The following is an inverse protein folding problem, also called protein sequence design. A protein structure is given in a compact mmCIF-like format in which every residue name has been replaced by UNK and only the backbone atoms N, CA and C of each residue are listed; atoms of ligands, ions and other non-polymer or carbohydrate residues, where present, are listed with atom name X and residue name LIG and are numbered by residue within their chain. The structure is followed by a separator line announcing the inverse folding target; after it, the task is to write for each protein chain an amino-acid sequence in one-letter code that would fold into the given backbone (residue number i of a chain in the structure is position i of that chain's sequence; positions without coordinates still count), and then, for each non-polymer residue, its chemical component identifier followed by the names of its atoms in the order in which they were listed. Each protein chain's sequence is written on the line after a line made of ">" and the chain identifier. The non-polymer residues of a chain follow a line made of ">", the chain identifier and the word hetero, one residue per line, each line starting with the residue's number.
data_IF_731084572442
#
_entry.id   IF_731084572442
#
_cell.length_a   1.000
_cell.length_b   1.000
_cell.length_c   1.000
_cell.angle_alpha   90.00
_cell.angle_beta   90.00
_cell.angle_gamma   90.00
#
_symmetry.space_group_name_H-M   'P 1'
#
loop_
_entity.id
_entity.type
_entity.pdbx_description
1 polymer ?
#
# COMPACT_ATOMS: atom_id res chain seq x y z
N UNK A 1 13.55 -8.78 -16.19
CA UNK A 1 12.59 -7.76 -15.01
C UNK A 1 11.70 -8.16 -14.68
N UNK A 2 12.10 -8.43 -13.36
CA UNK A 2 10.28 -8.51 -12.45
C UNK A 2 9.79 -7.01 -12.44
N UNK A 3 8.72 -7.35 -12.04
CA UNK A 3 7.73 -5.55 -11.63
C UNK A 3 6.81 -6.01 -10.57
N UNK A 4 6.91 -5.37 -9.53
CA UNK A 4 6.19 -4.82 -8.65
C UNK A 4 5.12 -4.06 -8.93
N UNK A 5 3.82 -4.10 -9.00
CA UNK A 5 2.73 -3.09 -9.33
C UNK A 5 1.95 -3.19 -7.72
N UNK A 6 2.00 -2.39 -7.26
CA UNK A 6 1.76 -2.30 -5.61
C UNK A 6 0.69 -1.19 -5.66
N UNK A 7 -0.52 -1.73 -5.39
CA UNK A 7 -2.02 -0.83 -4.90
C UNK A 7 -2.19 -0.68 -3.76
N UNK A 8 -1.93 0.45 -3.08
CA UNK A 8 -1.76 1.14 -1.78
C UNK A 8 -3.55 0.74 -1.17
N UNK A 9 -3.47 1.03 -0.04
CA UNK A 9 -4.65 1.13 0.87
C UNK A 9 -6.05 0.36 0.15
N UNK A 10 -5.71 -0.95 -0.24
CA UNK A 10 -6.55 -2.42 0.06
C UNK A 10 -7.90 -1.97 1.71
N UNK A 11 -9.19 -1.70 0.99
CA UNK A 11 -10.25 -1.64 2.16
C UNK A 11 -10.27 -0.38 2.67
N UNK A 12 -9.80 0.40 2.98
CA UNK A 12 -10.01 2.40 2.73
C UNK A 12 -11.43 2.40 2.43
N UNK A 13 -12.11 2.27 1.13
CA UNK A 13 -13.16 2.19 0.86
C UNK A 13 -13.78 0.73 -0.05
N UNK A 14 -15.13 0.31 0.04
CA UNK A 14 -15.15 -0.44 -1.24
C UNK A 14 -14.70 -0.06 -2.57
N UNK A 15 -15.20 0.80 -2.81
CA UNK A 15 -14.74 1.63 -4.14
C UNK A 15 -13.17 1.70 -4.30
N UNK A 16 -12.48 1.74 -3.52
CA UNK A 16 -10.84 1.73 -3.37
C UNK A 16 -10.58 0.14 -3.72
N UNK A 17 -11.23 -0.52 -3.23
CA UNK A 17 -11.04 -2.05 -3.43
C UNK A 17 -11.53 -2.49 -4.72
N UNK A 18 -12.52 -2.33 -5.47
CA UNK A 18 -12.99 -2.46 -6.80
C UNK A 18 -12.00 -2.27 -7.48
N UNK A 19 -11.22 -0.67 -7.50
CA UNK A 19 -10.57 -0.56 -8.31
C UNK A 19 -9.21 -1.21 -8.65
N UNK A 20 -8.68 -1.81 -6.96
CA UNK A 20 -7.59 -2.57 -7.14
C UNK A 20 -7.78 -3.92 -8.06
N UNK A 21 -9.03 -4.30 -7.69
CA UNK A 21 -9.31 -5.76 -8.42
C UNK A 21 -9.43 -5.66 -10.24
N UNK A 22 -10.13 -4.75 -10.41
CA UNK A 22 -9.99 -4.67 -11.91
C UNK A 22 -8.50 -4.08 -12.24
N UNK A 23 -7.75 -3.16 -11.63
CA UNK A 23 -6.48 -3.02 -12.03
C UNK A 23 -5.65 -4.61 -12.12
N UNK A 24 -6.07 -5.60 -10.89
CA UNK A 24 -5.77 -6.90 -11.27
C UNK A 24 -5.67 -7.45 -12.00
N UNK A 25 -7.49 -7.32 -12.15
CA UNK A 25 -7.56 -8.87 -13.61
C UNK A 25 -7.63 -8.23 -14.91
N UNK A 26 -7.67 -6.74 -15.03
CA UNK A 26 -7.69 -5.90 -16.05
C UNK A 26 -6.49 -5.76 -16.88
N UNK A 27 -5.38 -5.16 -15.80
CA UNK A 27 -4.01 -4.44 -15.66
C UNK A 27 -2.91 -5.22 -15.75
N UNK A 28 -2.10 -4.29 -15.11
CA UNK A 28 -0.89 -4.98 -14.49
C UNK A 28 -0.39 -4.97 -13.57
N UNK A 29 -1.11 -5.12 -12.31
CA UNK A 29 -0.94 -5.13 -10.68
C UNK A 29 -1.35 -6.88 -10.43
N UNK A 30 0.23 -6.59 -9.57
CA UNK A 30 0.15 -8.22 -9.09
C UNK A 30 0.12 -8.52 -7.25
N UNK A 31 0.33 -6.76 -6.61
CA UNK A 31 0.53 -6.70 -5.40
C UNK A 31 -0.49 -6.09 -5.05
N UNK A 32 -0.73 -5.63 -3.97
CA UNK A 32 -1.74 -4.86 -2.89
C UNK A 32 -1.53 -4.85 -1.30
N UNK A 33 -2.03 -3.80 -1.11
CA UNK A 33 -1.14 -3.98 1.02
C UNK A 33 -2.56 -3.45 1.69
N UNK A 34 -3.18 -3.93 2.75
CA UNK A 34 -4.45 -4.39 3.12
C UNK A 34 -4.49 -2.96 4.74
N UNK A 35 -5.34 -1.70 4.67
CA UNK A 35 -5.10 -1.28 5.91
C UNK A 35 -6.44 -1.86 6.51
N UNK A 36 -5.55 -2.62 7.96
CA UNK A 36 -6.15 -3.03 8.98
C UNK A 36 -7.18 -2.70 10.05
N UNK A 37 -6.97 -1.42 9.89
CA UNK A 37 -7.81 -0.37 10.82
C UNK A 37 -8.95 0.42 9.68
N UNK A 38 -9.10 -0.04 8.63
CA UNK A 38 -10.31 0.61 7.99
C UNK A 38 -11.40 0.10 7.84
N UNK A 39 -12.47 0.67 7.39
CA UNK A 39 -13.77 0.05 7.78
C UNK A 39 -14.38 -0.88 6.96
N UNK A 40 -13.78 -1.10 5.75
CA UNK A 40 -14.40 -1.52 5.16
C UNK A 40 -13.48 -2.94 4.77
N UNK A 41 -12.35 -3.44 5.72
CA UNK A 41 -11.66 -4.30 5.30
C UNK A 41 -12.24 -6.28 5.38
N UNK A 42 -12.97 -6.58 5.77
CA UNK A 42 -14.25 -7.00 5.61
C UNK A 42 -14.82 -7.51 4.49
N UNK A 43 -15.06 -6.30 4.09
CA UNK A 43 -15.49 -6.52 2.63
C UNK A 43 -14.21 -6.78 1.21
N UNK A 44 -12.97 -6.27 1.86
CA UNK A 44 -12.07 -6.10 1.30
C UNK A 44 -11.50 -7.44 1.17
N UNK A 45 -11.53 -8.54 2.12
CA UNK A 45 -11.07 -9.42 2.28
C UNK A 45 -11.77 -10.75 1.57
N UNK A 46 -13.06 -10.27 1.69
CA UNK A 46 -14.24 -10.97 0.45
C UNK A 46 -14.18 -10.59 -0.81
N UNK A 47 -13.75 -9.70 -1.10
CA UNK A 47 -13.94 -9.22 -2.44
C UNK A 47 -12.41 -10.03 -2.90
N UNK A 48 -11.28 -9.94 -2.81
CA UNK A 48 -10.45 -10.47 -3.00
C UNK A 48 -9.90 -12.30 -2.75
N UNK A 49 -10.94 -12.77 -2.45
CA UNK A 49 -10.97 -14.16 -2.25
C UNK A 49 -10.63 -15.25 -3.73
N UNK A 50 -10.19 -15.93 -3.70
CA UNK A 50 -9.96 -16.34 -4.80
C UNK A 50 -9.15 -15.85 -6.42
N UNK A 51 -8.74 -14.66 -5.61
CA UNK A 51 -7.17 -14.33 -6.53
C UNK A 51 -6.42 -14.69 -6.17
N UNK A 52 -5.91 -15.63 -6.62
CA UNK A 52 -4.81 -16.51 -5.78
C UNK A 52 -3.06 -15.62 -6.59
N UNK A 53 -3.41 -15.15 -7.65
CA UNK A 53 -1.59 -14.12 -8.31
C UNK A 53 -1.94 -12.96 -7.47
N UNK A 54 -2.91 -12.44 -6.80
CA UNK A 54 -2.49 -11.39 -5.92
C UNK A 54 -1.77 -11.48 -4.79
N UNK A 55 -0.65 -11.20 -4.69
CA UNK A 55 0.06 -10.89 -3.25
C UNK A 55 -0.38 -9.55 -2.51
N UNK A 56 -0.85 -10.01 -1.04
CA UNK A 56 -1.21 -9.25 -0.13
C UNK A 56 -0.42 -8.99 0.95
N UNK A 57 -0.08 -7.53 1.38
CA UNK A 57 0.93 -6.83 2.21
C UNK A 57 0.12 -6.60 3.45
N UNK A 58 0.45 -6.35 4.36
CA UNK A 58 -0.09 -5.12 5.33
C UNK A 58 0.27 -3.57 5.44
N UNK A 59 -0.61 -2.72 5.21
CA UNK A 59 -0.62 -1.56 4.99
C UNK A 59 -0.35 -0.56 6.45
N UNK A 60 0.67 -0.63 6.86
CA UNK A 60 0.76 0.17 8.21
C UNK A 60 0.38 1.43 8.46
N UNK A 61 -0.52 2.18 9.17
CA UNK A 61 -0.51 3.19 9.53
C UNK A 61 -0.89 3.91 11.03
N UNK A 62 -0.50 4.97 11.20
CA UNK A 62 -0.48 6.09 11.95
C UNK A 62 -1.48 6.98 12.10
N UNK A 63 -2.04 7.25 10.67
CA UNK A 63 -2.66 8.17 10.31
C UNK A 63 -4.03 8.42 9.99
N UNK A 64 -4.83 7.17 9.73
CA UNK A 64 -6.00 6.97 9.62
C UNK A 64 -6.79 5.96 10.38
N UNK A 65 -8.16 6.61 10.43
CA UNK A 65 -8.65 6.36 12.03
C UNK A 65 -8.33 6.21 13.17
N UNK A 66 -8.58 4.47 13.85
CA UNK A 66 -8.35 4.67 15.32
C UNK A 66 -7.27 3.65 15.55
N UNK A 67 -5.93 3.75 16.02
CA UNK A 67 -5.42 2.30 17.01
C UNK A 67 -6.12 1.51 16.84
N UNK A 68 -5.52 0.10 16.94
CA UNK A 68 -6.13 -1.40 17.16
C UNK A 68 -5.67 -1.35 18.77
N UNK A 69 -4.37 -1.02 19.27
CA UNK A 69 -4.28 -0.13 20.53
C UNK A 69 -3.96 0.85 21.48
N UNK A 70 -3.69 0.69 22.62
CA UNK A 70 -3.85 1.85 23.43
C UNK A 70 -2.19 2.40 23.27
N UNK A 71 -1.94 3.20 22.84
CA UNK A 71 -0.94 3.83 22.44
C UNK A 71 -0.89 5.64 22.33
N UNK A 72 -0.46 6.36 24.12
CA UNK A 72 -0.43 8.02 24.21
C UNK A 72 0.59 8.82 23.05
N UNK A 73 1.23 8.40 22.87
CA UNK A 73 2.32 9.06 22.02
C UNK A 73 1.65 9.19 20.31
N UNK A 74 0.64 7.90 19.90
CA UNK A 74 0.25 8.30 18.39
C UNK A 74 -1.00 8.61 18.50
N UNK A 75 -1.85 8.57 19.16
CA UNK A 75 -3.23 8.64 19.43
C UNK A 75 -3.64 10.66 19.88
N UNK A 76 -4.33 11.07 19.10
CA UNK A 76 -4.75 12.44 19.69
C UNK A 76 -5.92 12.25 20.62
N UNK A 77 -6.21 13.45 21.25
CA UNK A 77 -7.49 13.27 22.42
C UNK A 77 -8.24 12.75 22.14
N UNK A 78 -9.14 12.29 20.65
CA UNK A 78 -10.30 12.20 20.42
C UNK A 78 -10.26 10.60 20.16
N UNK A 79 -9.18 9.99 20.61
CA UNK A 79 -8.68 8.69 20.26
C UNK A 79 -8.57 8.26 19.07
N UNK A 80 -8.37 8.55 17.83
CA UNK A 80 -7.86 8.32 16.61
C UNK A 80 -6.45 8.62 16.24
N UNK A 81 -5.87 8.25 15.03
CA UNK A 81 -5.09 8.32 14.92
C UNK A 81 -4.72 10.39 14.75
N UNK A 82 -3.32 10.71 14.93
CA UNK A 82 -3.44 12.06 14.62
C UNK A 82 -3.06 12.34 12.70
N UNK A 83 -3.80 13.09 12.31
CA UNK A 83 -3.59 13.29 10.93
C UNK A 83 -2.31 13.55 10.57
N UNK A 84 -1.49 13.43 9.43
CA UNK A 84 -0.28 13.34 8.99
C UNK A 84 0.33 14.47 8.79
N UNK A 85 -0.27 15.47 8.53
CA UNK A 85 0.76 16.80 9.42
C UNK A 85 1.09 16.95 10.47
N UNK A 86 -0.10 16.77 10.96
CA UNK A 86 0.42 16.70 12.84
C UNK A 86 1.20 15.43 13.68
N UNK A 87 1.36 14.33 12.80
CA UNK A 87 1.70 13.42 13.23
C UNK A 87 3.36 13.40 12.96
N UNK A 88 3.59 14.09 11.75
CA UNK A 88 4.94 13.86 11.22
C UNK A 88 5.51 15.18 12.55
N UNK A 89 4.91 16.63 12.57
CA UNK A 89 5.28 17.43 13.36
C UNK A 89 5.54 16.99 14.58
N UNK A 90 5.55 15.67 14.94
CA UNK A 90 5.50 15.42 16.38
C UNK A 90 6.52 14.02 16.13
N UNK A 91 7.17 13.55 15.27
CA UNK A 91 8.16 12.59 15.34
C UNK A 91 8.71 11.94 16.04
N UNK A 92 9.20 13.17 16.51
CA UNK A 92 10.42 13.02 17.88
C UNK A 92 9.47 12.59 19.38
N UNK A 93 8.31 13.24 19.07
CA UNK A 93 7.83 12.84 20.77
C UNK A 93 6.87 10.79 20.59
N UNK A 94 6.87 10.22 19.50
CA UNK A 94 6.88 9.27 19.17
C UNK A 94 7.38 8.26 19.77
N UNK A 95 6.90 7.50 20.83
CA UNK A 95 7.17 6.24 21.56
C UNK A 95 7.07 5.27 20.86
N UNK A 96 8.47 4.28 20.62
CA UNK A 96 9.00 3.18 19.99
C UNK A 96 8.01 1.95 20.46
N UNK A 97 7.47 1.94 21.48
CA UNK A 97 7.04 0.88 22.04
C UNK A 97 5.28 1.03 21.55
N UNK A 98 5.11 2.18 21.92
CA UNK A 98 3.91 2.54 21.56
C UNK A 98 4.01 2.27 19.72
N UNK A 99 4.81 2.70 18.93
CA UNK A 99 4.75 2.39 17.48
C UNK A 99 4.82 0.75 17.39
N UNK A 100 5.62 -0.08 18.07
CA UNK A 100 5.90 -1.49 18.11
C UNK A 100 4.58 -1.80 18.21
N UNK A 101 4.26 -1.67 19.41
CA UNK A 101 3.00 -2.48 19.86
C UNK A 101 1.76 -2.16 18.76
N UNK A 102 1.29 -0.74 18.23
CA UNK A 102 0.84 -0.66 16.93
C UNK A 102 0.84 -1.62 15.84
N UNK A 103 1.75 -1.39 15.57
CA UNK A 103 2.45 -2.03 14.27
C UNK A 103 2.42 -3.52 14.04
N UNK A 104 3.02 -4.44 15.39
CA UNK A 104 2.23 -5.92 15.53
C UNK A 104 1.29 -6.02 15.52
N UNK A 105 -0.06 -5.50 16.37
CA UNK A 105 -1.28 -5.39 16.18
C UNK A 105 -2.02 -5.65 14.69
N UNK A 106 -1.40 -4.38 13.37
CA UNK A 106 -2.11 -4.64 12.66
C UNK A 106 -1.75 -5.39 11.59
N UNK A 107 -0.31 -6.16 11.81
CA UNK A 107 0.53 -7.47 11.24
C UNK A 107 -0.37 -8.60 12.02
N UNK A 108 -0.52 -8.68 12.97
CA UNK A 108 -1.61 -9.82 13.62
C UNK A 108 -2.78 -9.94 13.50
N UNK A 109 -3.61 -8.56 13.32
CA UNK A 109 -5.13 -8.37 12.77
C UNK A 109 -5.03 -8.96 11.48
N UNK A 110 -3.76 -8.69 10.42
CA UNK A 110 -3.85 -8.60 9.29
C UNK A 110 -4.01 -10.74 9.15
N UNK A 111 -2.81 -11.48 9.88
CA UNK A 111 -3.33 -12.78 9.88
C UNK A 111 -4.51 -12.95 10.46
N UNK A 112 -5.28 -12.76 11.05
CA UNK A 112 -6.54 -13.04 12.11
C UNK A 112 -7.47 -13.02 10.71
N UNK A 113 -7.21 -12.14 9.78
CA UNK A 113 -8.31 -11.54 9.11
C UNK A 113 -8.20 -12.16 7.82
N UNK A 114 -7.04 -12.43 7.34
CA UNK A 114 -7.10 -12.96 5.87
C UNK A 114 -6.37 -14.65 6.00
N UNK A 115 -6.27 -14.99 7.07
CA UNK A 115 -6.02 -16.52 7.26
C UNK A 115 -4.62 -16.76 7.01
N UNK A 116 -3.49 -16.31 6.54
CA UNK A 116 -2.47 -15.95 6.24
C UNK A 116 -1.14 -15.51 6.43
N UNK A 117 0.21 -14.97 6.59
CA UNK A 117 0.78 -13.74 6.73
C UNK A 117 0.80 -13.10 5.61
N UNK A 118 1.00 -11.56 5.51
CA UNK A 118 1.14 -10.62 4.90
C UNK A 118 2.71 -11.11 4.06
N UNK A 119 2.30 -10.60 2.78
CA UNK A 119 3.45 -10.94 1.70
C UNK A 119 4.58 -9.91 1.71
N UNK A 120 4.33 -8.98 2.66
CA UNK A 120 5.11 -7.53 2.99
C UNK A 120 4.77 -6.76 3.73
N UNK A 121 5.64 -5.64 3.93
CA UNK A 121 5.15 -4.43 4.55
C UNK A 121 5.32 -3.43 3.85
N UNK A 122 4.99 -2.17 3.93
CA UNK A 122 4.43 -1.15 3.50
C UNK A 122 4.09 -0.11 4.42
N UNK A 123 3.34 1.26 3.80
CA UNK A 123 2.57 1.80 4.85
C UNK A 123 1.52 3.18 4.44
N UNK A 124 0.92 3.55 5.21
CA UNK A 124 0.16 4.68 4.52
C UNK A 124 0.86 5.86 4.53
N UNK A 125 1.33 6.86 3.72
CA UNK A 125 1.89 7.89 4.23
C UNK A 125 3.17 7.55 4.60
N UNK A 126 3.38 6.69 4.45
CA UNK A 126 5.02 6.31 4.60
C UNK A 126 5.30 6.09 6.17
N UNK A 127 4.69 6.12 6.86
CA UNK A 127 5.01 5.97 8.37
C UNK A 127 6.03 4.79 8.76
N UNK A 128 5.88 3.91 8.23
CA UNK A 128 7.05 3.20 8.12
C UNK A 128 8.64 3.32 8.34
N UNK A 129 9.08 4.23 7.69
CA UNK A 129 10.09 5.10 7.81
C UNK A 129 10.45 6.27 7.93
N UNK A 130 9.20 6.90 8.57
CA UNK A 130 9.38 8.65 8.70
C UNK A 130 10.23 8.83 9.87
N UNK A 131 10.53 8.22 10.71
CA UNK A 131 12.35 8.31 11.27
C UNK A 131 12.54 6.59 11.93
N UNK A 132 14.45 7.42 11.98
CA UNK A 132 15.25 6.36 12.15
C UNK A 132 15.03 5.24 13.52
N UNK A 133 13.74 6.11 14.46
CA UNK A 133 13.56 5.07 15.77
C UNK A 133 12.33 4.24 15.01
N UNK A 134 11.46 4.75 13.83
CA UNK A 134 10.08 4.04 13.58
C UNK A 134 11.17 2.78 12.51
N UNK A 135 11.69 3.16 11.55
CA UNK A 135 12.26 2.34 10.85
C UNK A 135 12.94 1.31 11.36
N UNK A 136 13.67 1.62 12.66
CA UNK A 136 14.32 0.37 13.62
C UNK A 136 13.31 -0.49 13.86
N UNK A 137 11.72 -0.03 14.47
CA UNK A 137 10.71 -0.87 15.07
C UNK A 137 10.38 -1.44 14.07
N UNK A 138 9.92 -1.29 12.69
CA UNK A 138 9.70 -1.53 11.08
C UNK A 138 10.38 -2.81 10.91
N UNK A 139 11.93 -2.34 10.93
CA UNK A 139 12.63 -3.58 10.48
C UNK A 139 12.99 -4.25 11.22
N UNK A 140 12.64 -4.41 12.43
CA UNK A 140 12.51 -5.03 14.09
C UNK A 140 11.29 -6.39 13.57
N UNK A 141 10.17 -5.98 13.48
CA UNK A 141 8.73 -6.51 12.94
C UNK A 141 9.37 -7.29 11.63
N UNK A 142 9.57 -6.85 10.91
CA UNK A 142 9.69 -7.26 9.54
C UNK A 142 10.56 -8.73 10.05
N UNK A 143 11.79 -8.84 10.49
CA UNK A 143 12.52 -9.59 11.00
C UNK A 143 11.65 -11.01 11.59
N UNK A 144 11.12 -10.40 12.33
CA UNK A 144 10.00 -11.04 13.84
C UNK A 144 9.37 -12.17 12.78
N UNK A 145 8.79 -11.23 11.89
CA UNK A 145 7.67 -12.21 11.01
C UNK A 145 7.66 -12.55 9.77
N UNK A 146 9.31 -12.51 9.47
CA UNK A 146 10.19 -12.87 7.87
C UNK A 146 9.41 -11.86 6.66
N UNK A 147 9.05 -10.93 6.80
CA UNK A 147 8.37 -10.00 5.89
C UNK A 147 9.70 -9.19 5.30
N UNK A 148 9.53 -9.16 3.53
CA UNK A 148 10.44 -7.77 2.86
C UNK A 148 8.87 -6.76 3.44
N UNK A 149 10.18 -5.37 3.50
CA UNK A 149 9.22 -3.87 3.17
C UNK A 149 10.26 -3.09 2.18
N UNK A 150 9.09 -2.05 1.47
CA UNK A 150 9.50 -1.70 0.77
C UNK A 150 10.14 -0.53 0.88
N UNK A 151 11.04 -0.52 -0.30
CA UNK A 151 12.21 0.16 -0.41
C UNK A 151 13.38 -0.43 0.27
N UNK A 152 13.07 -1.46 0.97
CA UNK A 152 14.25 -2.37 1.95
C UNK A 152 14.88 -3.81 1.35
N UNK A 153 13.89 -4.02 0.58
CA UNK A 153 13.67 -5.18 0.11
C UNK A 153 14.44 -5.57 -1.01
N UNK A 154 13.70 -6.60 -2.10
CA UNK A 154 15.22 -6.98 -2.89
C UNK A 154 14.46 -6.01 -4.40
N UNK A 155 13.67 -5.47 -4.56
CA UNK A 155 13.23 -4.28 -5.33
C UNK A 155 13.58 -3.41 -5.37
N UNK A 156 13.95 -2.41 -6.45
CA UNK A 156 14.61 -1.34 -6.70
C UNK A 156 12.69 -0.01 -6.38
N UNK A 157 12.89 0.61 -5.51
CA UNK A 157 11.71 1.39 -5.85
C UNK A 157 12.05 2.87 -6.40
N UNK A 158 11.10 2.72 -7.43
CA UNK A 158 10.55 3.62 -8.38
C UNK A 158 9.54 4.39 -8.06
N UNK A 159 9.72 5.84 -8.42
CA UNK A 159 9.03 7.17 -8.30
C UNK A 159 8.50 7.59 -9.30
N UNK A 160 7.53 8.66 -9.76
CA UNK A 160 7.14 9.23 -10.66
C UNK A 160 5.46 8.99 -11.32
N UNK A 161 5.25 7.88 -10.80
CA UNK A 161 3.58 7.41 -11.07
C UNK A 161 2.96 8.34 -10.46
N UNK A 162 2.02 9.00 -9.88
CA UNK A 162 1.38 9.79 -9.16
C UNK A 162 0.60 11.02 -9.29
N UNK A 163 -0.61 11.23 -9.19
CA UNK A 163 -1.34 12.45 -9.64
C UNK A 163 -1.54 12.65 -10.71
N UNK A 164 -1.00 14.21 -11.71
CA UNK A 164 -0.79 14.63 -12.48
C UNK A 164 -0.13 13.75 -13.75
N UNK A 165 0.87 12.92 -13.42
CA UNK A 165 2.05 12.37 -13.92
C UNK A 165 1.27 10.81 -14.06
N UNK A 166 0.47 10.18 -13.54
CA UNK A 166 -0.37 9.12 -13.79
C UNK A 166 -0.78 8.83 -15.11
N UNK A 167 0.30 8.26 -15.93
CA UNK A 167 -0.10 8.33 -17.04
C UNK A 167 0.12 6.91 -17.94
N UNK A 168 -0.22 6.13 -18.74
CA UNK A 168 0.34 5.50 -19.61
C UNK A 168 1.37 5.27 -20.08
N UNK A 169 1.67 6.95 -20.63
CA UNK A 169 3.56 7.25 -21.12
C UNK A 169 4.65 7.50 -20.15
N UNK A 170 4.04 7.05 -18.99
CA UNK A 170 4.72 7.41 -17.36
C UNK A 170 5.28 5.80 -16.95
N UNK A 171 4.06 5.22 -17.27
CA UNK A 171 4.27 3.46 -16.88
C UNK A 171 5.26 3.27 -18.12
N UNK A 172 5.24 3.22 -19.35
CA UNK A 172 5.87 2.24 -20.27
C UNK A 172 7.28 3.46 -20.10
N UNK A 173 7.34 4.62 -19.76
CA UNK A 173 8.84 5.08 -19.78
C UNK A 173 9.40 4.53 -18.36
N UNK A 174 9.13 4.57 -17.24
CA UNK A 174 9.52 3.62 -16.04
C UNK A 174 9.84 2.24 -16.62
N UNK A 175 9.13 1.44 -17.11
CA UNK A 175 9.37 0.14 -17.59
C UNK A 175 10.43 0.12 -18.70
N UNK A 176 10.94 1.07 -19.64
CA UNK A 176 11.43 1.38 -20.25
C UNK A 176 13.10 1.35 -19.86
N UNK A 177 13.34 2.25 -19.12
CA UNK A 177 14.19 2.87 -18.12
C UNK A 177 14.77 1.73 -16.85
N UNK A 178 14.04 0.88 -16.88
CA UNK A 178 14.35 -0.16 -15.97
C UNK A 178 14.32 -1.91 -16.24
N UNK A 179 14.55 -1.87 -17.23
CA UNK A 179 14.27 -3.31 -18.07
C UNK A 179 15.66 -4.16 -17.39
N UNK A 180 16.35 -4.08 -17.14
CA UNK A 180 17.77 -4.00 -16.71
C UNK A 180 17.71 -4.71 -15.51
N UNK A 181 16.76 -4.22 -14.44
CA UNK A 181 16.38 -4.39 -12.98
C UNK A 181 14.77 -4.74 -12.53
N UNK A 182 14.76 -5.24 -11.37
CA UNK A 182 13.92 -5.93 -10.87
C UNK A 182 13.26 -4.31 -9.88
N UNK A 183 12.00 -4.16 -9.94
CA UNK A 183 11.54 -3.18 -9.74
C UNK A 183 10.68 -2.93 -8.73
N UNK A 184 9.81 -2.19 -7.94
CA UNK A 184 8.41 -1.84 -7.57
C UNK A 184 8.00 -0.33 -7.60
N UNK A 185 6.81 -0.34 -7.89
CA UNK A 185 6.39 1.00 -7.88
C UNK A 185 5.08 0.84 -6.95
N UNK A 186 4.66 2.11 -6.12
CA UNK A 186 3.42 2.70 -5.48
C UNK A 186 2.41 3.01 -6.33
N UNK A 187 1.40 2.23 -6.21
CA UNK A 187 0.22 3.28 -6.91
C UNK A 187 -1.17 3.21 -6.21
N UNK A 188 -1.71 3.82 -6.33
CA UNK A 188 -3.30 4.03 -5.33
C UNK A 188 -4.34 3.54 -6.53
N UNK A 189 -4.59 3.22 -7.48
CA UNK A 189 -5.72 2.53 -8.28
C UNK A 189 -7.17 2.63 -7.99
N UNK A 190 -8.47 2.89 -7.79
CA UNK A 190 -9.33 2.47 -7.42
C UNK A 190 -10.85 3.60 -8.13
N UNK A 191 -11.87 3.31 -7.82
CA UNK A 191 -12.86 3.76 -8.37
C UNK A 191 -13.60 5.45 -6.99
N UNK A 192 -14.02 6.23 -7.22
CA UNK A 192 -14.34 7.29 -6.88
C UNK A 192 -16.03 7.20 -6.48
N UNK A 193 -16.07 6.98 -5.33
CA UNK A 193 -17.72 7.06 -4.93
C UNK A 193 -17.70 8.24 -3.62
N UNK A 194 -18.70 8.35 -3.28
CA UNK A 194 -19.33 9.34 -2.37
C UNK A 194 -18.25 9.54 -0.86
N UNK A 195 -18.11 8.03 -0.13
CA UNK A 195 -16.87 8.18 0.46
C UNK A 195 -15.64 8.11 0.63
N UNK A 196 -15.33 8.13 -0.71
CA UNK A 196 -13.38 8.14 -1.13
C UNK A 196 -13.48 9.56 -1.09
N UNK A 197 -14.67 10.36 -1.64
CA UNK A 197 -14.48 11.73 -2.51
C UNK A 197 -14.63 13.06 -0.79
N UNK A 198 -15.27 11.93 -0.29
CA UNK A 198 -15.68 12.94 1.32
C UNK A 198 -13.84 12.29 1.95
N UNK A 199 -13.87 11.59 2.09
CA UNK A 199 -12.71 11.11 3.05
C UNK A 199 -11.36 11.25 2.59
N UNK A 200 -10.39 11.24 1.19
CA UNK A 200 -9.54 11.54 1.12
C UNK A 200 -8.99 13.12 -0.33
N UNK A 201 -8.30 13.66 -0.23
CA UNK A 201 -8.41 14.31 -1.05
C UNK A 201 -7.55 13.53 -2.59
N UNK A 202 -7.23 12.90 -2.11
CA UNK A 202 -6.18 12.04 -3.35
C UNK A 202 -7.75 10.91 -3.67
N UNK A 203 -8.59 11.34 -4.62
CA UNK A 203 -9.63 10.77 -4.87
C UNK A 203 -9.93 10.41 -6.63
N UNK A 204 -10.33 11.47 -6.88
CA UNK A 204 -10.05 11.06 -8.98
C UNK A 204 -8.68 10.72 -9.39
N UNK A 205 -8.09 11.57 -8.94
CA UNK A 205 -6.54 10.86 -9.26
C UNK A 205 -6.51 9.33 -9.35
N UNK A 206 -7.07 8.89 -8.17
CA UNK A 206 -7.06 7.13 -8.39
C UNK A 206 -7.77 6.28 -9.59
N UNK A 207 -8.24 6.88 -9.90
CA UNK A 207 -9.25 6.95 -11.48
C UNK A 207 -8.54 6.95 -12.61
N UNK A 208 -7.57 8.05 -12.78
CA UNK A 208 -6.65 8.12 -13.54
C UNK A 208 -5.22 6.92 -13.34
N UNK A 209 -5.41 6.55 -12.10
CA UNK A 209 -4.14 5.93 -12.05
C UNK A 209 -5.00 4.32 -12.52
N UNK A 210 -5.97 3.85 -12.17
CA UNK A 210 -6.34 2.71 -12.33
C UNK A 210 -6.62 2.73 -14.21
N UNK A 211 -7.23 3.78 -14.86
CA UNK A 211 -7.26 3.92 -16.28
C UNK A 211 -5.53 3.38 -16.91
N UNK A 212 -4.96 3.85 -16.39
CA UNK A 212 -3.54 3.85 -16.88
C UNK A 212 -2.91 2.44 -16.66
N UNK A 213 -3.23 1.56 -15.80
CA UNK A 213 -2.71 0.87 -15.00
C UNK A 213 -3.71 -0.77 -16.21
N UNK A 214 -4.47 -0.12 -16.42
CA UNK A 214 -5.61 -0.89 -17.43
C UNK A 214 -5.57 -0.70 -18.48
N UNK A 215 -4.68 -0.42 -19.37
CA UNK A 215 -4.23 0.59 -20.75
C UNK A 215 -3.74 -0.20 -21.60
N UNK A 216 -4.07 -1.06 -22.72
CA UNK A 216 -3.83 -1.99 -23.81
C UNK A 216 -2.44 -1.55 -23.93
N UNK A 217 -1.87 -0.29 -24.12
CA UNK A 217 -0.59 -0.49 -24.62
C UNK A 217 0.67 -0.73 -23.29
N UNK A 218 -0.05 0.05 -22.35
CA UNK A 218 1.21 -0.70 -21.51
C UNK A 218 1.30 -2.39 -20.90
N UNK A 219 -0.13 -2.49 -20.73
CA UNK A 219 0.29 -4.37 -21.31
C UNK A 219 0.46 -4.93 -22.34
N UNK A 220 0.61 -4.95 -23.44
CA UNK A 220 1.01 -4.60 -25.05
C UNK A 220 2.95 -4.46 -25.18
N UNK A 221 3.59 -3.42 -23.87
CA UNK A 221 4.49 -3.22 -23.67
C UNK A 221 5.05 -4.33 -22.89
N UNK A 222 4.19 -4.38 -21.80
CA UNK A 222 4.88 -5.14 -20.54
C UNK A 222 5.24 -6.47 -21.48
N UNK A 223 4.19 -7.52 -22.09
CA UNK A 223 4.22 -8.34 -22.87
C UNK A 223 5.58 -8.77 -23.77
N UNK A 224 5.31 -7.47 -24.84
CA UNK A 224 6.60 -7.15 -25.75
C UNK A 224 7.98 -7.60 -24.89
N UNK A 225 8.22 -6.69 -24.01
CA UNK A 225 9.32 -6.69 -23.37
C UNK A 225 9.73 -8.22 -22.27
N UNK A 226 8.91 -8.82 -21.93
CA UNK A 226 8.53 -10.45 -21.48
C UNK A 226 8.71 -9.98 -19.72
N UNK A 227 8.34 -8.32 -19.46
CA UNK A 227 8.56 -8.03 -18.02
C UNK A 227 7.47 -9.04 -17.17
N UNK A 228 8.54 -9.99 -16.25
CA UNK A 228 7.28 -10.61 -15.26
C UNK A 228 6.84 -9.72 -14.48
N UNK A 229 5.59 -9.62 -14.22
CA UNK A 229 4.72 -9.30 -13.06
C UNK A 229 4.15 -9.89 -12.19
N UNK A 230 4.68 -9.04 -10.78
CA UNK A 230 4.85 -10.56 -9.52
C UNK A 230 4.32 -9.28 -8.61
N UNK A 231 4.24 -10.44 -7.05
CA UNK A 231 4.60 -9.48 -5.87
C UNK A 231 5.75 -10.40 -5.23
N UNK A 232 5.94 -9.41 -3.91
CA UNK A 232 6.90 -9.82 -2.71
C UNK A 232 6.75 -11.51 -2.48
#
# INVERSE_FOLDING_TARGET
>A
MRFVVNGDDLGYTKANTLGIIEAYERGILRSTTALMNAKDIDFARQAVEGLDGLGIGVHLTLTLGSPLTAGRSITAPGGTFYGRKELYSRVDDLDAEDVRREFKAQIESFCDVFGHAPTHIDSHHGVHDMSPAVLDVTRGLAREYGLEMRRYGRFAYVSGFFGPTATAETLISIMQEHLDEDIELMCHPGYCDLDLYRASSYNLDRVRELDALCNPAVIAFAEEHSIELTHY
#
